data_IF_249115941495
#
_entry.id   IF_249115941495
#
_cell.length_a   1.000
_cell.length_b   1.000
_cell.length_c   1.000
_cell.angle_alpha   90.00
_cell.angle_beta   90.00
_cell.angle_gamma   90.00
#
_symmetry.space_group_name_H-M   'P 1'
#
loop_
_entity.id
_entity.type
_entity.pdbx_description
1 polymer ?
#
# COMPACT_ATOMS: atom_id res chain seq x y z
N UNK A 1 49.28 56.12 64.56
CA UNK A 1 50.27 55.82 63.17
C UNK A 1 49.71 55.11 62.24
N UNK A 2 48.70 55.67 61.55
CA UNK A 2 47.96 55.30 60.15
C UNK A 2 48.60 53.88 59.71
N UNK A 3 47.63 53.08 59.30
CA UNK A 3 47.56 52.34 57.80
C UNK A 3 46.42 51.68 57.43
N UNK A 4 45.55 52.15 56.62
CA UNK A 4 45.33 51.03 55.52
C UNK A 4 44.93 49.79 55.68
N UNK A 5 43.45 49.52 55.47
CA UNK A 5 43.30 47.97 54.66
C UNK A 5 42.30 48.72 53.43
N UNK A 6 42.52 48.48 52.46
CA UNK A 6 41.93 48.37 50.79
C UNK A 6 41.18 47.34 50.52
N UNK A 7 40.00 47.42 50.71
CA UNK A 7 38.87 47.00 49.66
C UNK A 7 39.76 45.73 48.69
N UNK A 8 38.53 44.75 48.83
CA UNK A 8 38.63 43.42 47.83
C UNK A 8 37.19 43.26 47.64
N UNK A 9 36.19 43.76 46.74
CA UNK A 9 34.58 43.71 46.33
C UNK A 9 34.60 43.67 45.11
N UNK A 10 34.28 42.49 44.04
CA UNK A 10 34.11 42.37 43.02
C UNK A 10 34.19 41.90 42.00
N UNK A 11 34.10 40.56 41.71
CA UNK A 11 33.78 39.91 40.48
C UNK A 11 33.29 38.29 40.56
N UNK A 12 32.19 38.46 40.68
CA UNK A 12 31.13 36.95 40.78
C UNK A 12 29.77 37.10 40.12
N UNK A 13 29.52 38.36 39.72
CA UNK A 13 28.01 38.26 38.97
C UNK A 13 28.15 37.65 37.69
N UNK A 14 29.00 37.67 36.12
CA UNK A 14 28.33 37.58 35.20
C UNK A 14 28.35 35.99 34.73
N UNK A 15 28.92 35.27 35.87
CA UNK A 15 28.98 33.52 35.40
C UNK A 15 27.17 32.98 35.52
N UNK A 16 26.76 33.35 36.73
CA UNK A 16 25.28 33.02 36.60
C UNK A 16 24.25 33.12 35.49
N UNK A 17 24.41 34.37 35.02
CA UNK A 17 23.65 34.81 33.97
C UNK A 17 23.73 34.00 33.11
N UNK A 18 24.77 33.76 32.79
CA UNK A 18 25.30 33.00 31.11
C UNK A 18 24.73 31.31 31.29
N UNK A 19 24.69 31.07 32.39
CA UNK A 19 24.27 29.22 32.77
C UNK A 19 22.67 29.42 32.77
N UNK A 20 22.14 30.28 33.09
CA UNK A 20 20.55 30.87 33.04
C UNK A 20 19.84 31.01 31.49
N UNK A 21 20.66 31.40 30.43
CA UNK A 21 20.15 31.24 29.00
C UNK A 21 20.69 30.25 28.33
N UNK A 22 22.09 29.43 28.78
CA UNK A 22 21.78 27.83 28.33
C UNK A 22 21.02 26.74 28.79
N UNK A 23 19.66 27.43 29.50
CA UNK A 23 19.04 26.40 30.03
C UNK A 23 17.51 26.56 29.17
N UNK A 24 17.41 28.15 28.36
CA UNK A 24 16.07 28.01 28.04
C UNK A 24 16.03 27.57 25.92
N UNK A 25 17.40 26.75 25.83
CA UNK A 25 17.82 26.58 24.75
C UNK A 25 17.33 25.06 24.66
N UNK A 26 16.83 24.07 25.30
CA UNK A 26 16.10 23.39 25.45
C UNK A 26 14.70 23.30 24.40
N UNK A 27 14.63 24.07 23.06
CA UNK A 27 13.63 24.16 22.62
C UNK A 27 12.04 23.22 22.49
N UNK A 28 11.21 23.07 23.14
CA UNK A 28 10.32 22.02 23.22
C UNK A 28 10.57 21.67 21.93
N UNK A 29 10.61 20.44 21.43
CA UNK A 29 10.42 19.38 20.43
C UNK A 29 9.06 19.71 19.72
N UNK A 30 9.17 20.52 18.98
CA UNK A 30 8.22 20.64 17.91
C UNK A 30 7.18 18.84 18.07
N UNK A 31 5.93 19.22 18.88
CA UNK A 31 4.85 17.79 18.95
C UNK A 31 4.38 17.38 18.08
N UNK A 32 5.63 16.47 17.00
CA UNK A 32 4.83 16.26 15.55
C UNK A 32 3.75 15.06 15.65
N UNK A 33 2.97 15.57 14.74
CA UNK A 33 2.66 16.82 13.62
C UNK A 33 2.56 18.23 13.67
N UNK A 34 3.54 19.06 13.45
CA UNK A 34 3.47 20.62 13.45
C UNK A 34 2.39 21.25 12.65
N UNK A 35 1.86 20.90 11.53
CA UNK A 35 1.23 21.18 10.49
C UNK A 35 1.08 20.01 9.71
N UNK A 36 0.14 20.03 8.87
CA UNK A 36 -0.80 19.53 8.09
C UNK A 36 0.02 18.54 7.33
N UNK A 37 -0.06 17.22 7.25
CA UNK A 37 0.37 15.80 6.87
C UNK A 37 0.30 15.41 5.39
N UNK A 38 0.76 15.46 4.05
CA UNK A 38 0.42 15.39 2.98
C UNK A 38 0.76 13.79 2.80
N UNK A 39 -0.63 12.97 2.36
CA UNK A 39 -0.44 11.67 2.45
C UNK A 39 -0.76 11.36 0.75
N UNK A 40 0.52 11.23 0.18
CA UNK A 40 0.73 10.74 -1.41
C UNK A 40 0.11 9.42 -1.55
N UNK A 41 -0.88 9.46 -2.58
CA UNK A 41 -1.63 8.02 -3.10
C UNK A 41 -1.29 7.65 -4.22
N UNK A 42 -0.30 6.70 -5.02
CA UNK A 42 0.10 6.94 -6.23
C UNK A 42 -1.05 6.25 -7.57
N UNK A 43 -2.24 6.60 -6.68
CA UNK A 43 -3.36 6.15 -7.72
C UNK A 43 -4.78 6.74 -7.70
N UNK A 44 -5.58 6.64 -8.80
CA UNK A 44 -6.79 7.57 -8.63
C UNK A 44 -7.70 7.48 -7.64
N UNK A 45 -8.42 8.77 -7.15
CA UNK A 45 -9.71 8.84 -6.49
C UNK A 45 -10.45 7.52 -6.95
N UNK A 46 -11.08 6.85 -5.63
CA UNK A 46 -11.88 5.84 -5.73
C UNK A 46 -11.53 4.63 -5.89
N UNK A 47 -9.72 4.43 -6.33
CA UNK A 47 -9.34 3.04 -6.21
C UNK A 47 -9.06 2.87 -4.74
N UNK A 48 -9.00 1.18 -4.39
CA UNK A 48 -8.77 0.55 -3.53
C UNK A 48 -7.88 1.48 -2.36
N UNK A 49 -6.35 2.10 -2.71
CA UNK A 49 -5.74 2.43 -1.98
C UNK A 49 -6.12 3.47 -1.37
N UNK A 50 -6.96 4.56 -2.45
CA UNK A 50 -7.44 6.09 -2.04
C UNK A 50 -8.55 5.47 -1.04
N UNK A 51 -9.66 4.79 -1.32
CA UNK A 51 -10.16 4.32 -0.38
C UNK A 51 -9.95 3.98 0.91
N UNK A 52 -8.73 2.99 1.74
CA UNK A 52 -7.78 3.11 2.77
C UNK A 52 -7.30 4.39 3.07
N UNK A 53 -6.71 4.81 2.63
CA UNK A 53 -6.09 6.16 2.89
C UNK A 53 -6.81 7.48 3.05
N UNK A 54 -8.10 7.38 3.24
CA UNK A 54 -8.82 7.85 2.97
C UNK A 54 -9.65 8.13 5.01
N UNK A 55 -9.60 6.77 4.75
CA UNK A 55 -10.58 6.21 5.93
C UNK A 55 -9.13 6.45 7.53
N UNK A 56 -8.29 6.44 7.01
CA UNK A 56 -6.88 6.19 7.49
C UNK A 56 -6.89 7.63 8.12
N UNK A 57 -6.50 8.43 7.42
CA UNK A 57 -6.38 9.94 7.22
C UNK A 57 -7.29 10.71 8.44
N UNK A 58 -8.32 10.52 7.99
CA UNK A 58 -9.60 10.66 8.80
C UNK A 58 -9.13 10.46 10.40
N UNK A 59 -8.96 8.82 10.69
CA UNK A 59 -8.76 8.76 12.11
C UNK A 59 -7.52 9.15 12.42
N UNK A 60 -6.03 9.42 11.58
CA UNK A 60 -4.94 9.84 12.02
C UNK A 60 -5.56 11.37 12.19
N UNK A 61 -6.17 12.52 11.90
CA UNK A 61 -6.11 13.48 11.83
C UNK A 61 -6.87 14.09 12.94
N UNK A 62 -7.74 12.99 13.47
CA UNK A 62 -9.08 12.91 14.96
C UNK A 62 -7.73 12.71 16.03
N UNK A 63 -7.03 11.70 16.16
CA UNK A 63 -5.73 11.49 16.81
C UNK A 63 -4.37 12.29 16.99
N UNK A 64 -4.27 12.71 16.23
CA UNK A 64 -2.76 13.33 16.04
C UNK A 64 -3.35 15.04 16.18
N UNK A 65 -4.17 15.76 15.86
CA UNK A 65 -4.51 17.07 15.91
C UNK A 65 -4.32 17.79 14.82
N UNK A 66 -3.95 17.50 13.51
CA UNK A 66 -3.23 17.97 12.69
C UNK A 66 -3.95 16.97 11.57
N UNK A 67 -4.38 18.13 10.41
CA UNK A 67 -4.84 17.45 9.11
C UNK A 67 -4.41 16.46 8.16
N UNK A 68 -4.09 15.45 7.81
CA UNK A 68 -3.77 14.29 7.04
C UNK A 68 -4.53 14.94 5.25
N UNK A 69 -3.82 14.49 4.56
CA UNK A 69 -4.41 15.21 3.49
C UNK A 69 -4.30 14.15 2.10
N UNK A 70 -5.04 13.62 1.88
CA UNK A 70 -4.78 12.81 0.79
C UNK A 70 -4.22 13.55 -0.56
N UNK A 71 -3.82 13.26 -1.42
CA UNK A 71 -2.78 13.66 -2.37
C UNK A 71 -2.67 12.38 -4.12
N UNK A 72 -3.58 12.36 -4.83
CA UNK A 72 -3.88 11.43 -5.21
C UNK A 72 -2.81 11.66 -6.68
N UNK A 73 -1.48 10.94 -6.63
CA UNK A 73 -0.49 11.24 -7.47
C UNK A 73 0.00 10.34 -8.50
N UNK A 74 -1.25 9.78 -9.44
CA UNK A 74 -1.58 8.58 -10.55
C UNK A 74 -0.72 8.78 -11.76
N UNK A 75 -0.07 7.32 -12.03
CA UNK A 75 0.39 7.36 -13.06
C UNK A 75 1.84 6.40 -13.29
N UNK A 76 1.82 6.19 -14.36
CA UNK A 76 3.39 5.27 -14.93
C UNK A 76 2.96 3.67 -13.98
N UNK A 77 2.35 3.34 -13.63
CA UNK A 77 2.59 2.35 -12.41
C UNK A 77 2.53 2.79 -11.04
N UNK A 78 2.24 3.75 -10.85
CA UNK A 78 2.33 4.81 -8.91
C UNK A 78 3.87 5.07 -9.22
N UNK A 79 4.41 4.97 -10.04
CA UNK A 79 6.05 5.86 -10.15
C UNK A 79 5.84 7.58 -9.59
N UNK A 80 5.01 8.07 -10.51
CA UNK A 80 4.66 9.12 -9.98
C UNK A 80 4.75 9.90 -8.36
N UNK A 81 3.67 8.83 -8.00
CA UNK A 81 3.08 9.21 -6.52
C UNK A 81 5.05 8.71 -5.69
N UNK A 82 5.73 7.86 -5.98
CA UNK A 82 6.48 7.22 -5.28
C UNK A 82 7.64 8.09 -5.68
N UNK A 83 7.87 8.42 -6.77
CA UNK A 83 9.30 10.15 -7.08
C UNK A 83 8.56 11.20 -6.21
N UNK A 84 7.49 11.49 -5.90
CA UNK A 84 7.57 12.53 -5.47
C UNK A 84 7.47 12.29 -4.17
N UNK A 85 7.37 11.48 -3.39
CA UNK A 85 8.04 10.71 -1.86
C UNK A 85 8.99 10.71 -1.72
N UNK A 86 10.00 10.22 -2.65
CA UNK A 86 11.45 9.65 -2.83
C UNK A 86 12.20 11.11 -2.68
N UNK A 87 11.75 12.28 -3.47
CA UNK A 87 12.14 13.45 -3.02
C UNK A 87 11.53 14.48 -2.27
N UNK A 88 10.63 14.13 -1.65
CA UNK A 88 10.27 15.10 -0.35
C UNK A 88 11.17 15.04 0.85
N UNK A 89 10.96 16.44 1.51
CA UNK A 89 11.57 16.32 2.94
C UNK A 89 11.38 15.48 3.86
N UNK A 90 11.90 14.70 4.76
CA UNK A 90 12.38 13.55 5.47
C UNK A 90 12.09 14.31 6.64
N UNK A 91 10.67 15.05 7.12
CA UNK A 91 10.28 15.65 8.20
C UNK A 91 8.89 15.06 8.87
N UNK A 92 8.70 14.37 7.76
CA UNK A 92 7.37 13.06 8.15
C UNK A 92 5.70 14.29 7.81
N UNK A 93 5.72 14.89 7.35
CA UNK A 93 5.10 15.93 6.76
C UNK A 93 4.25 15.26 5.21
N UNK A 94 5.15 14.57 4.93
CA UNK A 94 4.48 14.20 3.35
C UNK A 94 5.26 12.53 3.64
N UNK A 95 4.23 11.83 3.42
CA UNK A 95 3.87 10.26 3.97
C UNK A 95 3.58 9.95 2.60
N UNK A 96 3.88 8.09 1.86
CA UNK A 96 3.42 7.83 1.23
C UNK A 96 2.36 6.79 1.48
N UNK A 97 1.00 6.17 1.11
CA UNK A 97 0.06 5.47 0.96
C UNK A 97 0.40 4.80 -0.32
N UNK A 98 1.20 3.42 -0.10
CA UNK A 98 1.37 2.65 -0.82
C UNK A 98 0.84 1.38 -1.32
N UNK A 99 0.67 0.51 -2.03
CA UNK A 99 0.51 -0.85 -2.91
C UNK A 99 1.89 -1.45 -2.65
N UNK A 100 1.56 -3.02 -2.50
CA UNK A 100 3.29 -3.47 -2.27
C UNK A 100 4.07 -3.62 -3.51
N UNK A 101 2.69 -3.96 -4.85
CA UNK A 101 3.82 -3.81 -6.07
C UNK A 101 4.90 -2.49 -6.28
N UNK A 102 4.72 -1.56 -5.99
CA UNK A 102 5.17 -0.32 -6.01
C UNK A 102 6.58 -0.52 -5.61
N UNK A 103 6.75 -1.16 -4.45
CA UNK A 103 8.31 -1.69 -3.99
C UNK A 103 9.10 -2.68 -4.32
N UNK A 104 7.55 -3.79 -4.79
CA UNK A 104 8.18 -5.20 -4.67
C UNK A 104 8.41 -5.67 -6.32
N UNK A 105 7.72 -5.05 -7.20
CA UNK A 105 7.54 -5.80 -8.12
C UNK A 105 8.16 -4.66 -9.82
N UNK A 106 7.65 -3.54 -9.32
CA UNK A 106 8.30 -2.15 -10.38
C UNK A 106 9.84 -2.74 -10.88
N UNK A 107 10.31 -2.79 -10.25
CA UNK A 107 11.92 -2.60 -10.41
C UNK A 107 12.60 -3.95 -11.51
N UNK A 108 11.20 -5.07 -11.70
CA UNK A 108 11.52 -6.26 -12.75
C UNK A 108 10.96 -6.02 -13.75
N UNK A 109 10.10 -4.46 -14.09
CA UNK A 109 9.09 -4.77 -15.05
C UNK A 109 9.46 -3.51 -15.89
N UNK A 110 9.70 -2.64 -15.02
CA UNK A 110 10.40 -1.00 -15.52
C UNK A 110 11.93 -0.94 -15.66
N UNK A 111 12.60 -0.93 -17.24
CA UNK A 111 13.85 -0.48 -16.85
C UNK A 111 14.65 0.29 -16.29
N UNK A 112 13.96 1.23 -15.72
CA UNK A 112 14.29 2.24 -15.27
C UNK A 112 13.12 3.53 -14.48
N UNK A 113 13.39 3.05 -12.98
CA UNK A 113 12.61 3.90 -11.61
C UNK A 113 13.61 5.09 -11.59
N UNK A 114 12.65 5.95 -11.26
CA UNK A 114 12.92 7.38 -10.43
C UNK A 114 13.26 7.32 -9.05
N UNK A 115 13.08 6.05 -8.67
CA UNK A 115 13.65 6.02 -7.59
C UNK A 115 14.08 4.17 -6.78
N UNK A 116 14.28 4.44 -5.91
CA UNK A 116 14.83 3.02 -4.82
C UNK A 116 14.44 2.99 -4.20
N UNK A 117 13.28 1.59 -4.81
CA UNK A 117 12.54 1.05 -3.61
C UNK A 117 12.66 0.52 -2.47
N UNK A 118 13.96 0.70 -1.72
CA UNK A 118 14.44 -0.63 -0.68
C UNK A 118 15.02 1.02 -0.08
N UNK A 119 15.86 2.18 -0.57
CA UNK A 119 16.91 3.05 -0.11
C UNK A 119 16.32 4.37 0.13
N UNK A 120 15.44 4.99 -1.11
CA UNK A 120 14.64 6.40 -0.61
C UNK A 120 13.20 6.18 0.18
N UNK A 121 12.92 4.95 0.86
CA UNK A 121 11.94 4.92 1.79
C UNK A 121 12.31 4.63 3.54
N UNK A 122 11.28 4.74 4.22
CA UNK A 122 11.10 4.29 5.80
C UNK A 122 10.33 3.47 5.90
N UNK A 123 9.96 2.29 6.07
CA UNK A 123 8.86 1.66 6.27
C UNK A 123 8.08 2.28 7.62
N UNK A 124 7.04 2.25 7.61
CA UNK A 124 6.37 2.84 8.84
C UNK A 124 5.63 1.40 9.50
N UNK A 125 4.44 1.64 8.68
CA UNK A 125 3.65 0.00 8.76
C UNK A 125 2.93 -0.51 7.91
N UNK A 126 2.84 -1.74 7.53
CA UNK A 126 1.52 -2.44 6.43
C UNK A 126 0.24 -1.73 7.45
N UNK A 127 -0.83 -1.49 7.02
CA UNK A 127 -2.30 -0.96 7.36
C UNK A 127 -3.24 -2.21 6.98
N UNK A 128 -3.54 -2.71 5.76
CA UNK A 128 -4.11 -3.69 5.38
C UNK A 128 -3.82 -4.79 4.34
N UNK A 129 -3.98 -6.24 4.71
CA UNK A 129 -3.85 -7.44 3.31
C UNK A 129 -5.43 -6.95 2.64
N UNK A 130 -5.12 -7.00 1.44
CA UNK A 130 -5.80 -6.64 0.55
C UNK A 130 -5.90 -7.68 -0.80
N UNK A 131 -6.74 -8.83 -0.62
CA UNK A 131 -7.05 -10.00 -1.69
C UNK A 131 -7.75 -9.16 -2.65
N UNK A 132 -7.73 -10.12 -4.18
CA UNK A 132 -7.95 -9.70 -5.27
C UNK A 132 -8.67 -11.07 -5.63
N UNK A 133 -9.59 -10.69 -6.20
CA UNK A 133 -10.92 -11.25 -6.48
C UNK A 133 -10.90 -11.44 -8.29
N UNK A 134 -10.58 -12.31 -8.70
CA UNK A 134 -11.19 -12.80 -10.02
C UNK A 134 -12.48 -12.53 -10.63
N UNK A 135 -12.57 -11.70 -11.06
CA UNK A 135 -14.04 -11.44 -11.70
C UNK A 135 -14.31 -11.46 -12.81
N UNK A 136 -15.04 -12.11 -13.67
CA UNK A 136 -16.12 -12.32 -15.03
C UNK A 136 -16.91 -10.93 -14.89
N UNK A 137 -17.29 -11.15 -16.02
CA UNK A 137 -18.67 -10.22 -16.80
C UNK A 137 -19.95 -11.54 -16.90
N UNK A 138 -20.73 -11.00 -16.05
CA UNK A 138 -22.09 -11.38 -15.89
C UNK A 138 -22.40 -12.63 -16.80
N UNK A 139 -22.42 -12.28 -18.07
CA UNK A 139 -22.31 -13.16 -19.20
C UNK A 139 -21.52 -13.94 -20.23
N UNK A 140 -20.24 -13.98 -18.90
CA UNK A 140 -19.59 -15.25 -18.97
C UNK A 140 -19.83 -16.34 -19.29
N UNK A 141 -19.49 -17.23 -20.07
CA UNK A 141 -19.90 -18.56 -20.38
C UNK A 141 -19.73 -19.59 -19.13
N UNK A 142 -18.32 -19.32 -18.60
CA UNK A 142 -17.40 -20.49 -17.50
C UNK A 142 -18.05 -19.57 -15.89
N UNK A 143 -18.56 -20.18 -15.59
CA UNK A 143 -18.98 -19.86 -14.19
C UNK A 143 -18.36 -20.10 -12.83
N UNK A 144 -17.34 -21.18 -13.34
CA UNK A 144 -16.21 -21.16 -12.23
C UNK A 144 -14.91 -21.51 -12.63
N UNK A 145 -14.14 -21.28 -11.35
CA UNK A 145 -12.78 -21.02 -12.05
C UNK A 145 -11.95 -22.45 -13.03
N UNK A 146 -13.17 -23.72 -12.26
CA UNK A 146 -12.39 -25.21 -12.53
C UNK A 146 -12.64 -25.17 -14.07
N UNK A 147 -14.19 -24.18 -14.57
CA UNK A 147 -14.41 -24.25 -15.83
C UNK A 147 -13.45 -23.24 -16.43
N UNK A 148 -12.97 -22.01 -16.47
CA UNK A 148 -12.25 -21.41 -17.08
C UNK A 148 -10.71 -22.47 -17.45
N UNK A 149 -10.00 -22.79 -16.36
CA UNK A 149 -9.12 -23.14 -16.20
C UNK A 149 -8.95 -24.24 -17.52
N UNK A 150 -10.55 -25.16 -17.28
CA UNK A 150 -10.31 -26.24 -18.00
C UNK A 150 -10.38 -26.15 -19.54
N UNK A 151 -11.29 -24.82 -20.05
CA UNK A 151 -11.38 -23.94 -21.33
C UNK A 151 -10.11 -23.71 -22.24
N UNK A 152 -9.54 -23.03 -21.17
CA UNK A 152 -8.18 -22.48 -21.25
C UNK A 152 -7.55 -23.36 -21.55
N UNK A 153 -7.42 -24.52 -21.09
CA UNK A 153 -6.49 -26.06 -21.97
C UNK A 153 -6.94 -26.53 -22.89
N UNK A 154 -8.22 -26.63 -22.96
CA UNK A 154 -8.80 -26.93 -23.91
C UNK A 154 -8.34 -25.95 -25.73
N UNK A 155 -8.72 -24.76 -25.49
CA UNK A 155 -8.14 -23.69 -26.17
C UNK A 155 -7.34 -23.02 -25.52
N UNK A 156 -6.09 -22.83 -25.99
CA UNK A 156 -4.75 -21.57 -25.58
C UNK A 156 -5.18 -20.27 -25.58
N UNK A 157 -4.86 -19.38 -25.43
CA UNK A 157 -4.49 -18.23 -25.64
C UNK A 157 -6.34 -17.56 -26.08
N UNK A 158 -7.61 -18.35 -25.87
CA UNK A 158 -8.38 -17.98 -26.23
C UNK A 158 -9.17 -16.85 -25.66
N UNK A 159 -9.06 -16.76 -24.75
CA UNK A 159 -9.83 -15.80 -23.41
C UNK A 159 -8.60 -14.91 -23.57
N UNK A 160 -9.21 -13.86 -23.10
CA UNK A 160 -8.55 -12.56 -22.72
C UNK A 160 -9.23 -12.12 -21.67
N UNK A 161 -8.02 -11.34 -20.96
CA UNK A 161 -8.41 -10.59 -19.39
C UNK A 161 -8.11 -9.50 -19.40
N UNK A 162 -8.25 -8.62 -18.49
CA UNK A 162 -8.03 -7.00 -18.43
C UNK A 162 -6.86 -6.82 -17.39
N UNK A 163 -6.21 -5.90 -17.26
CA UNK A 163 -5.68 -5.72 -16.42
C UNK A 163 -5.65 -3.93 -15.93
N UNK A 164 -4.78 -3.56 -15.29
CA UNK A 164 -4.63 -2.03 -15.05
C UNK A 164 -3.06 -1.34 -15.65
N UNK A 165 -2.62 -2.23 -16.76
CA UNK A 165 -1.17 -1.72 -17.57
C UNK A 165 -0.14 -3.38 -16.79
N UNK A 166 0.70 -3.21 -18.09
CA UNK A 166 1.93 -4.58 -17.90
C UNK A 166 2.56 -4.14 -16.66
N UNK A 167 2.26 -5.65 -16.18
CA UNK A 167 3.32 -5.30 -14.45
C UNK A 167 2.57 -4.93 -13.37
N UNK A 168 1.07 -4.58 -14.07
CA UNK A 168 0.33 -4.35 -12.76
C UNK A 168 0.05 -5.45 -12.23
N UNK A 169 -0.14 -5.46 -10.86
CA UNK A 169 -0.46 -6.41 -9.69
C UNK A 169 -1.72 -7.39 -10.22
N UNK A 170 -2.75 -6.65 -10.75
CA UNK A 170 -3.49 -8.22 -11.70
C UNK A 170 -3.06 -9.17 -12.38
N UNK A 171 -2.20 -7.86 -13.54
CA UNK A 171 -1.36 -9.04 -14.83
C UNK A 171 -0.69 -9.99 -14.30
N UNK A 172 0.32 -9.62 -13.07
CA UNK A 172 1.67 -10.17 -12.62
C UNK A 172 0.57 -11.52 -11.57
N UNK A 173 -0.47 -11.50 -11.00
CA UNK A 173 -1.55 -12.37 -9.91
C UNK A 173 -1.80 -13.62 -10.97
N UNK A 174 -2.59 -12.71 -12.78
CA UNK A 174 -2.88 -13.40 -13.56
C UNK A 174 -1.88 -14.39 -13.95
N UNK A 175 -0.88 -14.01 -14.76
CA UNK A 175 0.40 -15.10 -15.07
C UNK A 175 0.97 -15.88 -13.77
N UNK A 176 0.90 -15.71 -12.53
CA UNK A 176 1.11 -16.69 -11.87
C UNK A 176 0.21 -18.10 -11.54
N UNK A 177 -0.94 -17.57 -11.31
CA UNK A 177 -2.45 -18.22 -11.74
C UNK A 177 -2.16 -19.36 -12.87
N UNK A 178 -2.18 -18.75 -14.27
CA UNK A 178 -2.27 -19.31 -15.25
C UNK A 178 -0.88 -20.27 -15.62
N UNK A 179 0.31 -19.66 -15.07
CA UNK A 179 1.37 -20.68 -15.00
C UNK A 179 1.45 -21.73 -14.28
N UNK A 180 0.98 -21.83 -12.77
CA UNK A 180 0.52 -22.81 -11.96
C UNK A 180 -0.64 -24.06 -12.46
N UNK A 181 -1.74 -23.66 -12.91
CA UNK A 181 -2.64 -24.03 -13.56
C UNK A 181 -2.12 -24.61 -14.90
N UNK A 182 -1.21 -24.25 -15.57
CA UNK A 182 -0.47 -24.84 -16.79
C UNK A 182 -1.97 -24.37 -17.68
N UNK A 183 -1.85 -23.23 -18.29
CA UNK A 183 -2.68 -22.52 -19.06
C UNK A 183 -2.40 -21.40 -19.57
N UNK A 184 -2.85 -21.02 -20.51
CA UNK A 184 -2.81 -19.42 -21.17
C UNK A 184 -3.53 -18.77 -21.53
N UNK A 185 -3.92 -17.83 -21.30
CA UNK A 185 -5.00 -16.41 -21.61
C UNK A 185 -4.21 -15.04 -22.33
N UNK A 186 -4.95 -14.20 -22.62
CA UNK A 186 -4.09 -13.07 -23.71
C UNK A 186 -4.89 -11.93 -22.63
N UNK A 187 -3.33 -11.13 -22.35
CA UNK A 187 -3.37 -10.03 -21.65
C UNK A 187 -3.99 -8.88 -22.55
N UNK A 188 -4.66 -7.67 -21.62
CA UNK A 188 -5.19 -6.80 -22.20
C UNK A 188 -4.62 -5.65 -21.41
N UNK A 189 -3.97 -4.94 -21.62
CA UNK A 189 -3.49 -4.11 -20.70
C UNK A 189 -4.28 -2.79 -20.72
N UNK A 190 -4.97 -2.15 -20.10
CA UNK A 190 -5.49 -0.81 -19.59
C UNK A 190 -4.67 0.50 -18.85
N UNK A 191 -4.96 1.54 -19.77
CA UNK A 191 -4.99 2.42 -18.48
C UNK A 191 -5.80 3.19 -17.57
N UNK A 192 -6.81 3.09 -18.19
CA UNK A 192 -8.06 3.50 -17.24
C UNK A 192 -9.20 2.70 -17.12
N UNK A 193 -10.04 2.14 -16.79
CA UNK A 193 -11.60 1.74 -17.54
C UNK A 193 -11.83 0.30 -17.56
N UNK A 194 -10.65 -0.19 -17.53
CA UNK A 194 -10.86 -2.18 -17.06
C UNK A 194 -12.00 -2.88 -16.38
N UNK A 195 -12.23 -1.70 -15.82
CA UNK A 195 -13.73 -2.79 -14.76
C UNK A 195 -14.70 -2.51 -15.56
N UNK A 196 -14.90 -1.04 -15.84
CA UNK A 196 -15.81 -0.76 -17.40
C UNK A 196 -16.10 -1.15 -17.97
N UNK A 197 -14.86 -1.64 -18.94
CA UNK A 197 -14.88 -2.37 -20.19
C UNK A 197 -15.29 -4.24 -19.25
N UNK A 198 -15.02 -4.73 -18.43
CA UNK A 198 -15.71 -5.87 -17.66
C UNK A 198 -16.57 -6.19 -17.43
N UNK A 199 -17.33 -4.96 -17.21
CA UNK A 199 -18.63 -5.06 -16.63
C UNK A 199 -19.41 -5.03 -18.21
N UNK A 200 -19.31 -3.88 -19.15
CA UNK A 200 -19.35 -3.95 -20.10
C UNK A 200 -19.46 -5.13 -21.09
N UNK A 201 -18.84 -6.20 -20.98
CA UNK A 201 -18.55 -7.31 -21.78
C UNK A 201 -17.68 -7.04 -22.84
N UNK A 202 -16.73 -5.92 -22.50
CA UNK A 202 -15.82 -5.94 -23.73
C UNK A 202 -14.41 -6.66 -23.75
N UNK A 203 -14.17 -7.30 -22.03
CA UNK A 203 -12.86 -7.99 -21.98
C UNK A 203 -13.81 -8.82 -20.78
N UNK A 204 -13.63 -10.52 -20.82
CA UNK A 204 -14.49 -10.93 -20.06
C UNK A 204 -14.01 -11.26 -18.49
N UNK A 205 -12.40 -10.86 -18.09
CA UNK A 205 -12.03 -11.09 -16.98
C UNK A 205 -11.34 -10.01 -16.35
N UNK A 206 -10.93 -9.87 -15.61
CA UNK A 206 -9.87 -9.04 -14.88
C UNK A 206 -10.08 -9.47 -13.14
N UNK A 207 -8.79 -9.16 -12.54
CA UNK A 207 -8.49 -9.34 -10.84
C UNK A 207 -8.16 -7.94 -10.52
N UNK A 208 -9.39 -7.68 -9.84
CA UNK A 208 -9.38 -6.57 -9.00
C UNK A 208 -9.86 -6.52 -7.39
N UNK A 209 -9.50 -5.54 -6.75
CA UNK A 209 -9.33 -5.39 -5.40
C UNK A 209 -10.21 -5.85 -4.15
N UNK A 210 -10.70 -6.78 -3.91
CA UNK A 210 -11.78 -6.70 -2.50
C UNK A 210 -12.70 -5.34 -2.47
N UNK A 211 -11.98 -4.38 -1.97
CA UNK A 211 -12.57 -3.04 -2.26
C UNK A 211 -12.96 -2.60 -2.97
N UNK A 212 -12.98 -2.98 -4.38
CA UNK A 212 -13.93 -2.59 -5.69
C UNK A 212 -14.50 -3.47 -6.01
N UNK A 213 -14.24 -5.16 -5.65
CA UNK A 213 -14.96 -6.00 -6.82
C UNK A 213 -16.20 -6.04 -5.86
N UNK A 214 -15.97 -6.39 -4.29
CA UNK A 214 -17.39 -6.67 -3.62
C UNK A 214 -18.62 -6.34 -4.25
N UNK A 215 -18.69 -4.98 -3.86
CA UNK A 215 -19.97 -3.95 -4.39
C UNK A 215 -20.23 -3.92 -6.08
N UNK A 216 -19.75 -4.75 -7.37
CA UNK A 216 -20.02 -5.18 -8.08
C UNK A 216 -20.22 -6.61 -8.30
N UNK A 217 -19.97 -7.68 -7.07
CA UNK A 217 -20.04 -8.58 -7.75
C UNK A 217 -21.71 -8.55 -6.40
N UNK A 218 -21.75 -7.69 -5.75
CA UNK A 218 -23.46 -7.87 -4.63
C UNK A 218 -24.70 -6.97 -5.76
N UNK A 219 -24.04 -6.08 -6.65
CA UNK A 219 -24.82 -5.20 -7.77
C UNK A 219 -25.14 -6.56 -9.10
N UNK A 220 -24.70 -7.71 -9.02
CA UNK A 220 -24.39 -8.84 -9.94
C UNK A 220 -24.13 -8.25 -11.32
N UNK A 221 -23.44 -7.05 -11.18
CA UNK A 221 -22.63 -6.37 -12.35
C UNK A 221 -21.68 -7.34 -12.68
N UNK A 222 -20.85 -8.48 -12.27
CA UNK A 222 -20.42 -9.18 -12.36
C UNK A 222 -20.10 -10.42 -11.65
N UNK A 223 -19.33 -11.60 -11.94
CA UNK A 223 -19.62 -13.29 -11.07
C UNK A 223 -17.90 -13.41 -10.60
N UNK A 224 -17.76 -13.89 -9.36
CA UNK A 224 -16.45 -13.83 -8.70
C UNK A 224 -16.67 -15.34 -9.12
N UNK A 225 -15.34 -15.67 -9.61
CA UNK A 225 -14.83 -17.05 -9.90
C UNK A 225 -13.35 -17.49 -8.87
N UNK A 226 -12.92 -16.59 -7.98
CA UNK A 226 -12.00 -16.83 -6.98
C UNK A 226 -11.18 -15.57 -6.16
N UNK A 227 -11.03 -16.27 -5.04
CA UNK A 227 -10.29 -14.98 -4.49
C UNK A 227 -8.74 -15.79 -4.27
N UNK A 228 -8.03 -14.38 -4.26
CA UNK A 228 -6.32 -14.74 -3.87
C UNK A 228 -5.93 -15.08 -2.13
N UNK A 229 -6.66 -14.88 -1.54
CA UNK A 229 -7.01 -15.13 -0.62
C UNK A 229 -6.19 -16.54 0.05
N UNK A 230 -5.48 -17.20 1.00
CA UNK A 230 -5.24 -18.38 1.89
C UNK A 230 -6.78 -19.17 1.83
N UNK A 231 -8.12 -18.64 2.31
CA UNK A 231 -9.25 -19.14 2.66
C UNK A 231 -10.06 -18.04 2.04
N UNK A 232 -11.14 -18.87 1.77
CA UNK A 232 -12.81 -17.91 1.25
C UNK A 232 -12.49 -17.00 2.33
N UNK A 233 -13.19 -15.39 1.68
CA UNK A 233 -13.13 -14.50 2.11
C UNK A 233 -14.46 -14.58 2.56
N UNK A 234 -15.04 -13.68 3.85
CA UNK A 234 -16.56 -13.71 4.71
C UNK A 234 -16.90 -12.85 4.00
N UNK A 235 -16.70 -12.03 3.46
CA UNK A 235 -17.52 -10.97 2.24
C UNK A 235 -17.96 -11.76 1.29
N UNK A 236 -17.32 -13.19 0.72
CA UNK A 236 -17.78 -13.57 -0.68
C UNK A 236 -17.29 -15.54 -0.07
N UNK A 237 -18.77 -15.91 0.83
CA UNK A 237 -17.92 -17.24 1.33
C UNK A 237 -18.49 -18.45 0.17
N UNK A 238 -19.20 -18.05 -0.92
CA UNK A 238 -19.55 -18.92 -1.67
C UNK A 238 -18.40 -19.14 -3.04
N UNK A 239 -17.44 -17.65 -3.00
CA UNK A 239 -16.64 -17.62 -3.59
C UNK A 239 -14.84 -18.59 -3.78
N UNK A 240 -14.57 -20.08 -4.00
CA UNK A 240 -13.75 -20.39 -3.48
C UNK A 240 -12.30 -19.20 -3.62
N UNK A 241 -11.65 -19.92 -2.54
CA UNK A 241 -10.29 -18.96 -2.12
C UNK A 241 -9.50 -19.71 -3.71
N UNK A 242 -8.38 -19.08 -4.99
CA UNK A 242 -8.19 -20.20 -5.94
C UNK A 242 -7.18 -21.36 -5.56
N UNK A 243 -6.89 -20.94 -4.28
CA UNK A 243 -5.45 -22.12 -3.82
C UNK A 243 -6.24 -23.42 -4.19
N UNK A 244 -7.28 -23.43 -3.64
CA UNK A 244 -8.97 -24.69 -3.68
C UNK A 244 -8.77 -25.33 -5.08
N UNK A 245 -8.33 -24.86 -5.77
CA UNK A 245 -8.34 -25.15 -7.35
C UNK A 245 -6.74 -25.35 -8.03
N UNK A 246 -6.52 -24.48 -7.63
CA UNK A 246 -4.68 -24.16 -8.29
C UNK A 246 -4.22 -24.44 -7.56
N UNK A 247 -2.98 -25.37 -6.85
CA UNK A 247 -2.16 -25.65 -6.27
C UNK A 247 -0.91 -24.80 -6.24
N UNK A 248 -0.71 -24.45 -4.88
CA UNK A 248 0.37 -23.32 -4.72
C UNK A 248 0.27 -21.75 -5.19
N UNK A 249 -1.06 -21.55 -5.15
CA UNK A 249 -1.55 -20.50 -5.56
C UNK A 249 -1.41 -19.31 -4.12
N UNK A 250 -0.49 -18.24 -4.17
CA UNK A 250 -0.41 -17.68 -3.26
C UNK A 250 0.00 -15.81 -3.70
N UNK A 251 -0.60 -14.95 -3.51
CA UNK A 251 -1.27 -13.85 -4.41
C UNK A 251 -1.75 -12.54 -3.56
N UNK A 252 -1.94 -12.50 -1.81
CA UNK A 252 -1.96 -11.62 -1.42
C UNK A 252 -1.64 -10.20 -1.40
N UNK A 253 -2.44 -9.21 -1.79
CA UNK A 253 -1.52 -7.92 -1.82
C UNK A 253 -2.10 -6.94 -0.28
N UNK A 254 -0.82 -5.96 -0.45
CA UNK A 254 -1.02 -5.62 0.95
C UNK A 254 -1.01 -3.64 0.44
N UNK A 255 -1.55 -2.99 1.80
CA UNK A 255 -1.07 -1.31 1.41
C UNK A 255 -0.50 -1.57 2.86
N UNK A 256 0.50 0.42 2.45
CA UNK A 256 0.85 -0.14 3.73
C UNK A 256 1.14 1.59 3.66
N UNK A 257 1.92 2.16 4.80
CA UNK A 257 2.49 3.53 5.05
C UNK A 257 4.21 3.53 4.69
N UNK A 258 4.93 4.56 4.23
CA UNK A 258 6.12 4.44 4.39
C UNK A 258 6.29 6.04 4.42
N UNK A 259 7.27 6.60 4.34
CA UNK A 259 8.06 8.09 4.84
C UNK A 259 9.24 8.51 3.95
N UNK A 260 9.96 9.33 3.77
CA UNK A 260 11.31 9.31 2.28
C UNK A 260 12.49 8.95 3.60
N UNK A 261 13.20 8.39 3.37
CA UNK A 261 14.47 7.81 3.76
C UNK A 261 15.06 9.02 4.79
N UNK A 262 15.66 8.76 5.62
CA UNK A 262 16.11 9.63 6.51
C UNK A 262 14.79 10.00 7.79
N UNK A 263 13.43 9.97 7.63
CA UNK A 263 12.62 10.73 8.60
C UNK A 263 13.00 10.25 9.95
N UNK A 264 13.38 11.12 10.44
CA UNK A 264 13.32 10.53 12.27
C UNK A 264 12.73 9.20 12.94
N UNK A 265 13.43 8.95 13.24
CA UNK A 265 13.00 7.11 14.14
C UNK A 265 11.74 7.84 15.09
N UNK A 266 11.56 8.96 15.99
CA UNK A 266 10.77 9.43 16.74
C UNK A 266 9.53 9.85 15.80
N UNK A 267 9.59 10.09 14.57
CA UNK A 267 8.69 10.38 13.87
C UNK A 267 8.16 9.30 13.21
N UNK A 268 8.61 8.17 12.82
CA UNK A 268 8.46 6.69 12.37
C UNK A 268 7.87 6.05 13.58
N UNK A 269 8.07 6.14 14.60
CA UNK A 269 7.67 5.29 15.60
C UNK A 269 6.24 6.09 15.92
N UNK A 270 6.31 7.45 16.33
CA UNK A 270 4.96 8.19 16.12
C UNK A 270 3.35 7.77 15.40
N UNK A 271 4.01 7.94 14.09
CA UNK A 271 3.02 7.00 13.06
C UNK A 271 2.69 5.76 13.11
N UNK A 272 3.82 4.88 13.40
CA UNK A 272 3.71 3.47 13.70
C UNK A 272 2.58 3.00 14.58
N UNK A 273 2.95 3.94 15.85
CA UNK A 273 2.04 3.93 16.79
C UNK A 273 0.49 3.95 16.63
N UNK A 274 0.30 5.51 16.20
CA UNK A 274 -1.48 5.95 16.16
C UNK A 274 -1.95 5.07 15.25
N UNK A 275 -0.82 4.43 13.58
CA UNK A 275 -1.59 3.82 12.82
C UNK A 275 -2.34 2.34 13.69
N UNK A 276 -1.28 1.39 14.00
CA UNK A 276 -1.75 0.45 14.84
C UNK A 276 -3.04 1.03 16.07
N UNK A 277 -3.00 2.11 16.83
CA UNK A 277 -4.26 2.54 17.39
C UNK A 277 -5.30 2.95 16.29
N UNK A 278 -5.47 3.19 15.24
CA UNK A 278 -6.19 3.33 14.69
C UNK A 278 -6.94 1.78 13.92
N UNK A 279 -6.12 1.16 13.89
CA UNK A 279 -6.59 -0.26 13.23
C UNK A 279 -6.66 -1.47 13.99
N UNK A 280 -6.53 -0.78 15.81
CA UNK A 280 -7.20 -1.67 16.36
C UNK A 280 -9.07 -1.30 16.95
N UNK A 281 -8.82 0.29 16.38
CA UNK A 281 -10.65 0.50 16.30
C UNK A 281 -11.50 -0.77 16.00
N UNK A 282 -12.79 -0.95 17.02
CA UNK A 282 -13.94 -1.64 16.75
C UNK A 282 -14.34 -1.23 15.09
N UNK A 283 -14.64 -0.04 15.39
CA UNK A 283 -15.33 0.70 13.83
C UNK A 283 -14.48 0.29 12.52
N UNK A 284 -13.31 0.14 12.64
CA UNK A 284 -11.72 -0.01 11.62
C UNK A 284 -11.94 -1.37 11.07
N UNK A 285 -12.35 -2.03 11.79
CA UNK A 285 -12.17 -3.83 11.46
C UNK A 285 -13.88 -4.37 10.74
N UNK A 286 -14.83 -3.29 11.79
CA UNK A 286 -16.29 -3.53 10.94
C UNK A 286 -15.92 -2.66 9.70
N UNK A 287 -15.50 -1.53 9.26
CA UNK A 287 -15.34 -0.94 7.91
C UNK A 287 -14.66 -1.78 6.78
N UNK A 288 -13.32 -2.58 7.55
CA UNK A 288 -12.68 -3.13 6.78
C UNK A 288 -13.20 -5.07 6.08
N UNK A 289 -14.04 -5.39 7.56
CA UNK A 289 -15.04 -6.92 6.74
C UNK A 289 -15.54 -6.48 5.87
N UNK A 290 -16.78 -4.92 5.81
CA UNK A 290 -17.09 -4.47 4.50
C UNK A 290 -16.79 -4.72 3.21
N UNK A 291 -15.62 -4.37 3.28
CA UNK A 291 -14.74 -4.16 2.41
C UNK A 291 -13.49 -5.54 1.67
N UNK A 292 -14.14 -6.55 2.46
CA UNK A 292 -13.28 -7.58 2.59
C UNK A 292 -11.75 -7.63 2.34
N UNK A 293 -11.07 -6.60 3.61
CA UNK A 293 -10.20 -6.47 4.22
C UNK A 293 -9.53 -6.89 5.30
N UNK A 294 -8.39 -7.00 5.79
CA UNK A 294 -7.93 -7.44 7.16
C UNK A 294 -6.96 -6.39 7.51
N UNK A 295 -7.19 -5.51 8.87
CA UNK A 295 -6.30 -4.92 9.32
C UNK A 295 -5.20 -5.93 9.72
N UNK A 296 -3.46 -5.34 8.91
CA UNK A 296 -2.49 -5.82 9.10
C UNK A 296 -1.32 -4.96 9.60
N UNK A 297 -1.28 -4.28 11.34
CA UNK A 297 -0.35 -3.21 11.40
C UNK A 297 1.20 -3.99 12.08
N UNK A 298 2.27 -3.65 11.53
CA UNK A 298 3.01 -4.02 11.58
C UNK A 298 4.34 -3.68 12.27
N UNK A 299 5.63 -3.75 12.79
CA UNK A 299 6.57 -2.98 13.21
C UNK A 299 6.97 -2.06 12.30
N UNK A 300 7.95 -0.74 11.94
CA UNK A 300 8.97 -0.64 10.61
C UNK A 300 9.82 -2.24 10.40
N UNK A 301 10.72 -2.66 11.48
CA UNK A 301 11.01 -3.81 10.95
C UNK A 301 10.70 -4.95 10.44
N UNK A 302 9.22 -5.27 10.64
CA UNK A 302 8.80 -6.49 10.06
C UNK A 302 7.99 -5.78 8.79
N UNK A 303 7.39 -4.86 8.68
CA UNK A 303 7.42 -4.19 7.37
C UNK A 303 8.53 -5.08 6.44
N UNK A 304 9.78 -3.96 6.58
CA UNK A 304 11.20 -3.84 6.14
C UNK A 304 11.44 -5.49 5.64
N UNK A 305 11.57 -6.48 6.33
CA UNK A 305 11.41 -8.03 6.01
C UNK A 305 10.23 -8.40 5.37
N UNK A 306 9.05 -8.12 5.38
CA UNK A 306 8.08 -8.62 4.40
C UNK A 306 8.37 -7.98 2.71
N UNK A 307 8.80 -6.74 2.74
CA UNK A 307 9.25 -6.33 1.82
C UNK A 307 10.24 -7.24 0.58
N UNK A 308 11.16 -7.13 1.72
CA UNK A 308 12.45 -8.21 0.83
C UNK A 308 12.02 -9.52 0.72
N UNK A 309 11.14 -10.07 1.20
CA UNK A 309 10.81 -11.30 1.03
C UNK A 309 9.55 -11.25 -0.13
N UNK A 310 9.10 -10.09 -0.17
CA UNK A 310 7.91 -10.09 -1.58
C UNK A 310 8.80 -9.69 -2.50
N UNK A 311 10.22 -9.00 -2.80
CA UNK A 311 11.11 -8.62 -3.75
C UNK A 311 11.27 -10.01 -4.54
N UNK A 312 11.76 -10.45 -3.58
CA UNK A 312 12.35 -12.57 -3.90
C UNK A 312 11.17 -13.27 -4.95
N UNK A 313 9.83 -12.72 -4.30
CA UNK A 313 8.76 -14.26 -4.72
C UNK A 313 8.55 -13.21 -5.58
N UNK A 314 8.48 -12.25 -6.14
CA UNK A 314 7.64 -11.42 -6.97
C UNK A 314 8.61 -11.33 -8.18
N UNK A 315 9.81 -10.94 -7.65
CA UNK A 315 11.05 -10.71 -8.98
C UNK A 315 11.03 -12.36 -9.77
N UNK A 316 11.17 -13.93 -8.67
CA UNK A 316 10.93 -15.04 -9.42
C UNK A 316 9.40 -15.11 -10.07
N UNK A 317 8.52 -14.70 -9.87
CA UNK A 317 7.24 -14.94 -10.50
C UNK A 317 7.48 -14.09 -11.95
N UNK A 318 7.42 -12.72 -11.90
CA UNK A 318 7.91 -11.56 -13.19
C UNK A 318 8.72 -12.15 -14.07
N UNK A 319 9.91 -12.25 -13.73
CA UNK A 319 10.63 -13.38 -14.32
C UNK A 319 10.65 -15.15 -15.11
N UNK A 320 10.10 -15.34 -14.76
CA UNK A 320 9.17 -16.80 -15.14
C UNK A 320 7.90 -16.49 -15.93
N UNK A 321 7.32 -15.92 -15.64
CA UNK A 321 6.23 -15.33 -16.76
C UNK A 321 6.86 -14.49 -17.88
N UNK A 322 7.86 -13.80 -17.96
CA UNK A 322 8.73 -12.90 -19.09
C UNK A 322 8.44 -12.08 -19.08
N UNK A 323 7.75 -11.06 -18.05
CA UNK A 323 7.15 -9.70 -18.02
C UNK A 323 8.21 -8.98 -17.99
N UNK A 324 8.39 -8.14 -19.23
CA UNK A 324 9.90 -7.13 -19.33
C UNK A 324 8.98 -6.01 -20.18
#
# INVERSE_FOLDING_TARGET
MKKNALFVAAATWPAAVLLACASMAAGAAESYPSKPVRVIVPFPAGSSPDIVARYLSGKLAERMGQPFVVDNRAGAGGMLGAEAVAKAAPDGHTIFFMVNSIVTMNQFIYKKLPYDPVKDFAPVSIVAAVPYVLIANKDFPQRTLADLIATARAKPASINYASMGVGGAGHVIMELMTSLAGVRLTHVPYKSGALVDVIGGQVPLIFQPTTTAIEQVKAGTVIPLGTTGKKRLPALPDTPAIAEVVPGFEADGWQGVEAPAGTPPAVIDRLNKEIAAVLALPETSGRFDALGIQAWPTSPGEMGRIIATDIDKWGGVIRRAGID
#
